data_IF_146576498526
#
_entry.id   IF_146576498526
#
_cell.length_a   1.000
_cell.length_b   1.000
_cell.length_c   1.000
_cell.angle_alpha   90.00
_cell.angle_beta   90.00
_cell.angle_gamma   90.00
#
_symmetry.space_group_name_H-M   'P 1'
#
loop_
_entity.id
_entity.type
_entity.pdbx_description
1 polymer ?
#
# COMPACT_ATOMS: atom_id res chain seq x y z
N UNK A 1 54.21 13.73 4.55
CA UNK A 1 54.67 11.94 3.73
C UNK A 1 52.64 12.21 3.87
N UNK A 2 52.54 12.15 1.70
CA UNK A 2 51.08 11.80 1.18
C UNK A 2 50.23 10.52 1.59
N UNK A 3 49.29 10.77 2.52
CA UNK A 3 48.47 9.50 2.95
C UNK A 3 48.31 8.82 2.05
N UNK A 4 48.22 7.15 1.99
CA UNK A 4 48.18 6.28 0.90
C UNK A 4 47.24 5.40 1.43
N UNK A 5 46.96 5.25 2.59
CA UNK A 5 46.29 4.85 3.45
C UNK A 5 44.62 4.94 2.94
N UNK A 6 43.98 3.46 2.76
CA UNK A 6 42.16 4.12 2.87
C UNK A 6 41.63 3.78 4.21
N UNK A 7 40.42 4.30 4.84
CA UNK A 7 40.05 4.51 5.66
C UNK A 7 39.74 3.11 5.95
N UNK A 8 39.34 2.60 7.37
CA UNK A 8 38.80 1.51 7.91
C UNK A 8 37.65 1.32 8.21
N UNK A 9 36.92 0.87 7.79
CA UNK A 9 34.89 1.42 7.95
C UNK A 9 34.91 -0.23 8.66
N UNK A 10 33.22 -0.17 8.91
CA UNK A 10 32.79 -1.16 9.82
C UNK A 10 31.08 -0.74 9.79
N UNK A 11 29.95 -1.48 9.99
CA UNK A 11 28.52 -1.10 10.56
C UNK A 11 27.98 -2.42 11.71
N UNK A 12 27.43 -1.80 11.97
CA UNK A 12 26.65 -2.45 12.79
C UNK A 12 24.92 -2.30 12.47
N UNK A 13 24.29 -3.01 12.65
CA UNK A 13 22.78 -3.51 12.34
C UNK A 13 22.51 -3.46 14.21
N UNK A 14 21.04 -2.91 14.47
CA UNK A 14 20.40 -2.98 15.24
C UNK A 14 18.97 -2.84 15.30
N UNK A 15 18.03 -3.28 16.31
CA UNK A 15 16.33 -3.45 16.18
C UNK A 15 16.17 -4.62 16.93
N UNK A 16 15.05 -4.46 17.86
CA UNK A 16 14.54 -5.71 17.63
C UNK A 16 14.72 -6.96 17.19
N UNK A 17 14.98 -8.35 17.18
CA UNK A 17 14.68 -9.31 16.57
C UNK A 17 13.98 -10.45 17.13
N UNK A 18 13.67 -11.46 16.14
CA UNK A 18 12.96 -12.34 16.45
C UNK A 18 13.68 -13.56 16.85
N UNK A 19 13.31 -14.77 17.33
CA UNK A 19 13.80 -15.67 17.45
C UNK A 19 15.02 -16.06 16.27
N UNK A 20 14.66 -15.96 14.89
CA UNK A 20 15.13 -16.01 14.21
C UNK A 20 16.87 -15.16 13.78
N UNK A 21 16.44 -14.50 14.65
CA UNK A 21 17.70 -13.24 14.65
C UNK A 21 17.14 -12.04 13.18
N UNK A 22 16.11 -12.14 12.50
CA UNK A 22 15.60 -11.34 11.74
C UNK A 22 15.05 -9.99 12.77
N UNK A 23 15.07 -8.77 11.87
CA UNK A 23 14.79 -7.82 12.53
C UNK A 23 13.35 -7.16 12.79
N UNK A 24 13.01 -6.95 13.66
CA UNK A 24 11.05 -6.82 13.54
C UNK A 24 10.77 -5.27 13.80
N UNK A 25 10.13 -5.18 12.53
CA UNK A 25 9.39 -4.50 12.30
C UNK A 25 10.49 -2.62 11.27
N UNK A 26 11.64 -2.70 12.02
CA UNK A 26 12.74 -2.13 11.29
C UNK A 26 14.06 -2.18 11.84
N UNK A 27 15.34 -2.59 10.87
CA UNK A 27 16.54 -1.87 11.15
C UNK A 27 17.00 -0.56 10.83
N UNK A 28 18.01 -1.06 12.06
CA UNK A 28 18.80 0.51 11.23
C UNK A 28 20.77 0.82 11.66
N UNK A 29 20.83 0.95 10.30
CA UNK A 29 22.34 0.96 10.16
C UNK A 29 23.05 1.31 10.39
N UNK A 30 23.95 1.50 11.25
CA UNK A 30 25.03 2.58 11.82
C UNK A 30 26.31 2.13 10.88
N UNK A 31 27.25 3.17 10.19
CA UNK A 31 28.65 2.97 9.71
C UNK A 31 29.35 3.97 10.36
N UNK A 32 30.88 3.48 10.99
CA UNK A 32 31.66 4.11 11.06
C UNK A 32 32.87 3.66 10.31
N UNK A 33 33.63 4.57 10.28
CA UNK A 33 34.98 4.73 9.54
C UNK A 33 36.29 5.41 10.39
N UNK A 34 37.47 5.22 10.02
CA UNK A 34 38.30 5.68 11.39
C UNK A 34 39.60 5.58 10.27
N UNK A 35 40.48 7.12 10.26
CA UNK A 35 41.70 6.99 9.54
C UNK A 35 42.41 7.91 10.53
N UNK A 36 43.58 6.81 10.52
CA UNK A 36 44.60 7.44 11.62
C UNK A 36 45.86 8.56 10.99
N UNK A 37 45.98 8.56 9.60
CA UNK A 37 46.70 10.01 9.10
C UNK A 37 46.37 11.41 8.42
N UNK A 38 45.04 11.08 7.69
CA UNK A 38 44.64 12.47 6.71
C UNK A 38 43.34 12.30 7.36
N UNK A 39 42.69 11.28 8.42
CA UNK A 39 41.54 11.35 8.46
C UNK A 39 40.26 11.49 7.43
N UNK A 40 39.62 10.90 8.05
CA UNK A 40 37.69 10.76 6.75
C UNK A 40 37.21 11.64 6.64
N UNK A 41 37.10 11.97 4.95
CA UNK A 41 36.21 12.82 4.53
C UNK A 41 34.94 12.94 4.41
N UNK A 42 34.77 11.64 3.95
CA UNK A 42 33.09 11.40 3.74
C UNK A 42 33.39 9.82 3.77
N UNK A 43 31.62 9.23 4.32
CA UNK A 43 31.24 8.04 4.52
C UNK A 43 29.74 7.83 3.13
N UNK A 44 30.05 6.90 2.78
CA UNK A 44 28.92 6.59 1.67
C UNK A 44 28.05 5.31 1.94
N UNK A 45 26.87 5.06 1.55
CA UNK A 45 26.37 3.51 1.69
C UNK A 45 25.36 3.51 0.36
N UNK A 46 25.35 1.96 -0.03
CA UNK A 46 24.33 1.64 -0.99
C UNK A 46 23.09 0.48 -0.40
N UNK A 47 21.81 1.26 -0.46
CA UNK A 47 21.11 -0.01 0.05
C UNK A 47 20.73 -0.51 -1.55
N UNK A 48 20.55 -1.80 -0.81
CA UNK A 48 20.22 -3.18 -2.07
C UNK A 48 20.91 -2.95 -3.39
N UNK A 49 22.03 -2.28 -3.64
CA UNK A 49 22.55 -2.18 -4.76
C UNK A 49 22.25 -0.65 -5.02
N UNK A 50 21.39 -0.15 -4.57
CA UNK A 50 21.12 0.73 -5.15
C UNK A 50 22.39 2.06 -5.54
N UNK A 51 22.36 3.27 -5.83
CA UNK A 51 23.37 4.44 -6.07
C UNK A 51 23.87 4.35 -4.17
N UNK A 52 25.31 4.68 -4.29
CA UNK A 52 25.90 5.71 -2.61
C UNK A 52 25.62 6.77 -2.75
N UNK A 53 24.99 6.90 -1.35
CA UNK A 53 24.30 7.72 -0.94
C UNK A 53 25.54 8.85 -0.12
N UNK A 54 25.65 9.77 0.35
CA UNK A 54 26.13 10.10 1.57
C UNK A 54 25.77 9.89 2.97
N UNK A 55 26.47 9.30 3.41
CA UNK A 55 25.92 8.81 5.15
C UNK A 55 26.00 9.71 5.95
N UNK A 56 25.03 10.27 6.54
CA UNK A 56 25.40 11.56 8.00
C UNK A 56 24.72 10.94 9.19
N UNK A 57 23.69 10.24 9.06
CA UNK A 57 22.73 9.56 10.35
C UNK A 57 22.51 8.37 9.77
N UNK A 58 22.44 7.61 11.18
CA UNK A 58 22.00 5.42 10.58
C UNK A 58 20.81 5.81 9.71
N UNK A 59 20.93 4.77 9.00
CA UNK A 59 19.88 4.34 7.94
C UNK A 59 19.13 3.52 8.75
N UNK A 60 17.76 3.91 8.68
CA UNK A 60 16.52 2.63 8.98
C UNK A 60 16.02 1.85 7.56
N UNK A 61 16.09 0.80 8.07
CA UNK A 61 14.89 0.28 7.13
C UNK A 61 14.01 -0.56 7.78
N UNK A 62 13.18 0.23 7.14
CA UNK A 62 11.85 -0.64 8.05
C UNK A 62 10.67 -1.60 6.72
N UNK A 63 11.38 -1.37 5.64
CA UNK A 63 10.74 -2.08 4.54
C UNK A 63 11.10 -3.62 4.50
N UNK A 64 9.53 -4.62 4.28
CA UNK A 64 10.13 -6.27 4.36
C UNK A 64 10.77 -6.99 3.70
N UNK A 65 11.71 -7.60 4.22
CA UNK A 65 12.65 -8.54 3.32
C UNK A 65 13.59 -8.84 3.58
N UNK A 66 14.46 -9.48 2.63
CA UNK A 66 16.03 -9.01 2.90
C UNK A 66 17.02 -7.65 2.05
N UNK A 67 17.84 -6.86 3.06
CA UNK A 67 18.58 -6.06 2.70
C UNK A 67 19.66 -6.43 2.95
N UNK A 68 20.65 -5.09 1.73
CA UNK A 68 21.46 -5.34 2.05
C UNK A 68 22.61 -4.01 1.79
N UNK A 69 23.06 -3.64 3.40
CA UNK A 69 23.43 -2.52 2.84
C UNK A 69 24.93 -2.38 2.72
N UNK A 70 25.72 -1.77 1.40
CA UNK A 70 27.04 -1.73 1.13
C UNK A 70 27.43 -0.23 1.22
N UNK A 71 28.72 -0.03 2.18
CA UNK A 71 29.18 1.13 2.55
C UNK A 71 30.92 1.04 2.05
N UNK A 72 31.45 2.33 2.53
CA UNK A 72 32.90 2.81 2.36
C UNK A 72 32.57 3.79 2.36
N UNK A 73 34.31 4.37 2.62
CA UNK A 73 34.86 5.82 3.12
C UNK A 73 35.56 6.39 2.33
N UNK A 74 36.07 7.62 2.32
CA UNK A 74 37.23 8.58 1.49
C UNK A 74 37.79 9.35 2.52
N UNK A 75 38.86 9.43 2.82
CA UNK A 75 40.00 10.34 3.53
C UNK A 75 40.15 11.28 2.63
N UNK A 76 41.13 12.30 3.31
CA UNK A 76 40.94 13.91 3.57
C UNK A 76 42.22 13.85 1.77
N UNK A 77 43.05 13.24 1.72
CA UNK A 77 43.87 12.49 0.73
C UNK A 77 43.16 11.80 -0.25
N UNK A 78 42.19 11.42 -0.66
CA UNK A 78 41.38 11.42 -1.79
C UNK A 78 41.08 9.51 -1.50
N UNK A 79 41.87 8.75 -0.61
CA UNK A 79 42.20 7.14 -0.78
C UNK A 79 40.39 6.82 -0.12
N UNK A 80 39.67 5.81 -1.18
CA UNK A 80 38.76 5.08 -0.70
C UNK A 80 39.45 3.61 -0.34
N UNK A 81 38.33 3.38 0.78
CA UNK A 81 38.07 1.91 1.27
C UNK A 81 37.41 1.10 0.38
N UNK A 82 38.03 -0.27 0.01
CA UNK A 82 37.14 -1.28 -0.46
C UNK A 82 35.64 -1.03 0.31
N UNK A 83 34.52 -1.68 -0.87
CA UNK A 83 32.98 -1.80 -0.02
C UNK A 83 33.06 -3.02 0.50
N UNK A 84 32.27 -2.45 1.86
CA UNK A 84 31.98 -3.71 2.63
C UNK A 84 29.79 -3.89 2.92
N UNK A 85 30.02 -5.01 3.18
CA UNK A 85 28.54 -4.79 3.15
C UNK A 85 27.79 -5.85 4.25
N UNK A 86 26.65 -5.21 4.57
CA UNK A 86 25.87 -6.08 5.86
C UNK A 86 24.57 -6.81 5.11
N UNK A 87 24.58 -7.71 5.45
CA UNK A 87 22.87 -8.82 4.81
C UNK A 87 22.09 -8.00 6.38
N UNK A 88 21.03 -8.26 6.03
CA UNK A 88 19.89 -8.68 7.67
C UNK A 88 18.52 -8.65 6.89
N UNK A 89 17.24 -9.15 7.32
CA UNK A 89 16.00 -9.80 6.98
C UNK A 89 15.24 -8.88 8.16
N UNK A 90 14.02 -7.93 7.58
CA UNK A 90 13.32 -7.17 8.28
C UNK A 90 12.08 -7.95 8.11
N UNK A 91 11.26 -8.60 9.37
CA UNK A 91 10.02 -8.88 9.32
C UNK A 91 8.85 -7.73 9.85
N UNK A 92 7.78 -8.64 9.38
CA UNK A 92 6.92 -7.82 10.35
C UNK A 92 6.69 -8.17 11.83
N UNK A 93 6.65 -6.44 12.23
CA UNK A 93 6.61 -6.21 13.71
C UNK A 93 5.53 -6.78 14.75
N UNK A 94 6.10 -8.19 15.20
CA UNK A 94 5.34 -9.17 16.14
C UNK A 94 5.93 -8.12 17.21
N UNK A 95 5.30 -7.73 18.79
CA UNK A 95 5.68 -7.60 19.39
C UNK A 95 4.97 -9.92 20.21
N UNK A 96 5.93 -10.21 21.15
CA UNK A 96 5.57 -11.59 22.00
C UNK A 96 4.41 -11.89 21.08
N UNK A 97 4.93 -13.40 20.43
CA UNK A 97 4.20 -14.10 19.43
C UNK A 97 2.62 -14.18 20.60
N UNK A 98 2.14 -13.37 19.98
CA UNK A 98 0.43 -13.64 20.20
C UNK A 98 0.27 -15.15 19.32
N UNK A 99 -0.89 -15.96 19.72
CA UNK A 99 -1.29 -16.74 18.70
C UNK A 99 -1.56 -16.18 17.41
N UNK A 100 -0.91 -16.48 15.94
CA UNK A 100 -1.25 -15.66 15.35
C UNK A 100 -2.64 -15.30 14.98
N UNK A 101 -2.97 -14.29 15.29
CA UNK A 101 -4.79 -13.49 14.78
C UNK A 101 -5.27 -14.27 13.03
N UNK A 102 -6.17 -14.75 13.18
CA UNK A 102 -6.26 -15.09 11.57
C UNK A 102 -6.18 -14.12 10.29
N UNK A 103 -6.59 -13.02 10.70
CA UNK A 103 -6.40 -11.99 10.14
C UNK A 103 -6.08 -10.40 11.32
N UNK A 104 -5.38 -9.55 10.25
CA UNK A 104 -5.56 -8.23 10.85
C UNK A 104 -6.60 -7.27 10.60
N UNK A 105 -6.90 -6.96 10.99
CA UNK A 105 -8.03 -5.60 10.93
C UNK A 105 -8.41 -5.19 12.68
N UNK A 106 -7.67 -3.96 12.48
CA UNK A 106 -8.06 -3.25 13.89
C UNK A 106 -9.19 -1.84 13.68
N UNK A 107 -9.79 -2.07 12.79
CA UNK A 107 -10.86 -0.89 12.39
C UNK A 107 -11.54 -0.42 13.64
N UNK A 108 -12.00 0.33 14.19
CA UNK A 108 -12.58 0.99 15.36
C UNK A 108 -13.82 0.51 15.44
N UNK A 109 -14.76 0.33 14.32
CA UNK A 109 -15.43 -0.74 15.08
C UNK A 109 -16.01 -2.43 14.13
N UNK A 110 -16.84 -2.83 14.46
CA UNK A 110 -16.95 -4.46 13.94
C UNK A 110 -17.58 -4.18 12.55
N UNK A 111 -16.68 -4.47 11.36
CA UNK A 111 -17.52 -4.86 10.36
C UNK A 111 -17.12 -6.31 10.01
N UNK A 112 -17.74 -6.53 8.97
CA UNK A 112 -18.05 -7.42 8.62
C UNK A 112 -18.48 -7.43 7.33
N UNK A 113 -17.28 -7.64 6.38
CA UNK A 113 -17.74 -7.37 4.82
C UNK A 113 -17.18 -6.11 4.75
N UNK A 114 -18.20 -5.23 4.13
CA UNK A 114 -19.02 -4.24 4.31
C UNK A 114 -19.88 -3.52 4.80
N UNK A 115 -20.38 -4.24 5.87
CA UNK A 115 -21.29 -4.24 6.49
C UNK A 115 -20.75 -3.70 8.18
N UNK A 116 -20.48 -2.22 8.80
CA UNK A 116 -20.88 -1.45 9.76
C UNK A 116 -21.66 -1.86 11.02
N UNK A 117 -20.84 -2.37 12.05
CA UNK A 117 -22.30 -2.67 12.81
C UNK A 117 -22.15 -1.76 14.00
N UNK A 118 -21.50 -0.78 14.42
CA UNK A 118 -21.28 -0.01 15.11
C UNK A 118 -20.84 -0.73 16.66
N UNK A 119 -20.25 -1.92 16.40
CA UNK A 119 -20.12 -2.31 17.76
C UNK A 119 -18.66 -2.01 17.71
N UNK A 120 -18.06 -1.86 18.85
CA UNK A 120 -16.49 -1.45 19.16
C UNK A 120 -15.87 -2.51 19.27
N UNK A 121 -14.37 -2.30 18.40
CA UNK A 121 -13.87 -3.81 17.60
C UNK A 121 -13.01 -3.67 18.75
N UNK A 122 -13.48 -4.91 19.97
CA UNK A 122 -12.35 -4.73 20.99
C UNK A 122 -11.64 -5.50 20.97
N UNK A 123 -10.17 -5.53 21.57
CA UNK A 123 -9.35 -6.88 21.70
C UNK A 123 -9.51 -7.68 22.76
N UNK A 124 -9.71 -8.87 22.49
CA UNK A 124 -10.10 -10.10 23.19
C UNK A 124 -9.13 -10.75 24.15
N UNK A 125 -9.53 -11.62 24.99
CA UNK A 125 -8.52 -12.38 25.95
C UNK A 125 -7.13 -13.12 25.06
N UNK A 126 -7.48 -13.36 23.79
CA UNK A 126 -6.27 -14.02 22.84
C UNK A 126 -5.69 -12.93 22.64
N UNK A 127 -5.82 -11.67 22.94
CA UNK A 127 -5.20 -10.34 22.14
C UNK A 127 -5.50 -10.00 20.85
N UNK A 128 -6.27 -10.79 20.10
CA UNK A 128 -6.74 -10.75 18.97
C UNK A 128 -8.05 -9.63 18.82
N UNK A 129 -8.53 -8.86 17.63
CA UNK A 129 -10.03 -8.03 18.03
C UNK A 129 -10.81 -8.80 17.42
N UNK A 130 -12.10 -8.20 17.66
CA UNK A 130 -13.25 -8.99 17.18
C UNK A 130 -13.29 -9.39 16.09
N UNK A 131 -12.97 -8.25 15.08
CA UNK A 131 -12.73 -8.22 13.36
C UNK A 131 -11.92 -9.33 13.05
N UNK A 132 -10.78 -9.98 13.72
CA UNK A 132 -9.63 -10.78 13.14
C UNK A 132 -10.19 -11.72 13.54
N UNK A 133 -10.58 -12.38 14.58
CA UNK A 133 -11.61 -13.64 14.88
C UNK A 133 -12.78 -13.95 13.54
N UNK A 134 -13.54 -12.65 13.32
CA UNK A 134 -14.29 -13.12 11.53
C UNK A 134 -13.97 -13.62 11.28
N UNK A 135 -13.02 -13.49 10.68
CA UNK A 135 -11.83 -14.12 9.68
C UNK A 135 -12.61 -13.99 7.60
N UNK A 136 -13.48 -12.56 7.91
CA UNK A 136 -14.34 -11.60 6.91
C UNK A 136 -13.59 -12.25 5.55
N UNK A 137 -12.22 -11.98 5.26
CA UNK A 137 -11.56 -11.76 4.36
C UNK A 137 -11.35 -13.36 3.92
N UNK A 138 -11.26 -14.15 4.86
CA UNK A 138 -10.71 -15.56 4.22
C UNK A 138 -11.56 -16.55 3.36
N UNK A 139 -10.81 -16.95 2.65
CA UNK A 139 -11.48 -18.30 1.74
C UNK A 139 -12.70 -19.37 2.19
N UNK A 140 -14.23 -18.92 2.37
CA UNK A 140 -15.25 -19.47 2.73
C UNK A 140 -15.67 -20.24 2.04
N UNK A 141 -15.87 -21.64 2.27
CA UNK A 141 -16.25 -22.93 0.91
C UNK A 141 -18.20 -22.68 0.98
N UNK A 142 -18.49 -21.71 1.90
CA UNK A 142 -20.27 -21.55 1.87
C UNK A 142 -20.33 -20.33 2.74
N UNK A 143 -21.62 -19.54 2.25
CA UNK A 143 -21.58 -18.45 3.18
C UNK A 143 -22.42 -18.81 4.24
N UNK A 144 -23.04 -20.42 4.92
CA UNK A 144 -23.59 -20.79 5.76
C UNK A 144 -22.26 -21.16 6.93
N UNK A 145 -21.16 -21.50 6.03
CA UNK A 145 -20.09 -21.96 6.79
C UNK A 145 -19.40 -20.52 7.61
N UNK A 146 -19.41 -19.71 6.97
CA UNK A 146 -19.06 -18.37 7.42
C UNK A 146 -20.00 -17.88 8.53
N UNK A 147 -21.40 -17.84 8.09
CA UNK A 147 -22.28 -17.55 9.44
C UNK A 147 -22.31 -18.49 10.73
N UNK A 148 -21.97 -19.73 10.18
CA UNK A 148 -21.58 -21.05 11.56
C UNK A 148 -20.27 -20.26 12.44
N UNK A 149 -19.56 -19.75 11.81
CA UNK A 149 -18.03 -19.64 12.28
C UNK A 149 -18.76 -18.04 12.85
N UNK A 150 -19.25 -16.88 12.50
CA UNK A 150 -19.42 -15.71 13.29
C UNK A 150 -20.20 -16.28 14.30
N UNK A 151 -21.21 -17.24 14.26
CA UNK A 151 -21.99 -17.41 15.30
C UNK A 151 -21.25 -18.32 16.89
N UNK A 152 -20.23 -18.94 16.17
CA UNK A 152 -19.64 -19.92 17.18
C UNK A 152 -18.48 -18.57 18.01
N UNK A 153 -17.75 -17.82 17.36
CA UNK A 153 -16.87 -16.69 17.69
C UNK A 153 -17.68 -15.46 18.43
N UNK A 154 -19.25 -14.97 17.83
CA UNK A 154 -20.13 -14.30 18.73
C UNK A 154 -20.29 -14.86 20.68
N UNK A 155 -20.58 -16.36 20.17
CA UNK A 155 -21.16 -16.93 21.65
C UNK A 155 -19.88 -17.24 22.42
N UNK A 156 -19.03 -17.81 21.75
CA UNK A 156 -17.20 -17.36 22.92
C UNK A 156 -17.41 -16.00 23.48
N UNK A 157 -17.47 -15.18 22.82
CA UNK A 157 -17.49 -13.24 23.08
C UNK A 157 -18.28 -13.23 24.09
N UNK A 158 -19.50 -13.68 23.74
CA UNK A 158 -20.81 -13.02 25.19
C UNK A 158 -20.49 -14.21 26.60
N UNK A 159 -20.18 -15.34 25.98
CA UNK A 159 -19.20 -15.94 27.19
C UNK A 159 -19.08 -15.49 28.28
N UNK A 160 -17.24 -14.75 27.70
CA UNK A 160 -16.54 -14.26 28.33
C UNK A 160 -16.73 -13.00 28.56
N UNK A 161 -18.11 -12.33 27.87
CA UNK A 161 -18.26 -10.85 28.60
C UNK A 161 -17.90 -9.56 28.00
N UNK A 162 -16.82 -10.15 26.53
CA UNK A 162 -16.43 -9.07 25.81
C UNK A 162 -17.45 -8.23 25.25
N UNK A 163 -18.57 -8.43 24.76
CA UNK A 163 -20.08 -8.45 23.88
C UNK A 163 -21.51 -8.43 24.67
N UNK A 164 -22.38 -7.99 24.51
CA UNK A 164 -23.17 -8.11 24.86
C UNK A 164 -24.45 -8.73 23.96
N UNK A 165 -25.26 -9.28 24.60
CA UNK A 165 -26.57 -9.95 23.28
C UNK A 165 -26.92 -8.92 22.72
N UNK A 166 -27.19 -7.44 22.48
CA UNK A 166 -27.42 -6.81 21.51
C UNK A 166 -26.53 -6.44 20.37
N UNK A 167 -24.89 -6.69 20.66
CA UNK A 167 -23.89 -6.77 19.84
C UNK A 167 -24.08 -8.05 19.29
N UNK A 168 -24.36 -9.05 19.86
CA UNK A 168 -23.91 -10.52 19.42
C UNK A 168 -25.27 -10.17 17.87
N UNK A 169 -26.12 -9.83 17.81
CA UNK A 169 -27.53 -9.72 17.37
C UNK A 169 -26.90 -9.00 16.05
N UNK A 170 -26.57 -7.62 16.76
CA UNK A 170 -25.82 -6.86 15.35
C UNK A 170 -24.42 -7.57 14.54
N UNK A 171 -23.69 -8.27 14.88
CA UNK A 171 -22.55 -8.95 14.43
C UNK A 171 -23.29 -9.73 13.39
N UNK A 172 -23.81 -10.47 13.69
CA UNK A 172 -24.74 -12.09 13.49
C UNK A 172 -25.52 -11.46 12.53
N UNK A 173 -25.86 -10.08 12.20
CA UNK A 173 -27.23 -9.62 11.36
C UNK A 173 -26.18 -9.28 10.12
N UNK A 174 -25.28 -8.68 10.50
CA UNK A 174 -24.30 -8.35 9.68
C UNK A 174 -23.33 -9.04 8.78
N UNK A 175 -23.25 -10.64 9.39
CA UNK A 175 -23.09 -11.73 9.12
C UNK A 175 -24.02 -12.20 8.01
N UNK A 176 -24.76 -11.77 8.22
CA UNK A 176 -26.09 -12.49 7.01
C UNK A 176 -26.17 -11.77 5.98
N UNK A 177 -25.79 -10.58 6.04
CA UNK A 177 -25.86 -9.17 4.96
C UNK A 177 -24.69 -9.50 4.12
N UNK A 178 -23.31 -9.82 4.89
CA UNK A 178 -22.15 -9.34 3.99
C UNK A 178 -22.20 -10.34 2.70
N UNK A 179 -22.89 -11.36 2.58
CA UNK A 179 -22.93 -12.00 1.35
C UNK A 179 -21.29 -12.94 1.33
N UNK A 180 -20.59 -12.98 2.35
CA UNK A 180 -19.47 -13.68 2.48
C UNK A 180 -19.89 -15.06 2.62
N UNK A 181 -18.64 -16.00 1.35
CA UNK A 181 -18.98 -17.58 1.46
C UNK A 181 -19.64 -17.20 0.08
N UNK A 182 -20.48 -16.56 -0.52
CA UNK A 182 -21.17 -16.96 -1.45
C UNK A 182 -20.48 -16.78 -2.39
N UNK A 183 -20.84 -17.18 -3.78
CA UNK A 183 -19.81 -17.18 -4.76
C UNK A 183 -20.12 -15.18 -5.72
N UNK A 184 -18.64 -15.28 -6.16
CA UNK A 184 -18.24 -14.07 -6.60
C UNK A 184 -18.14 -13.45 -5.39
N UNK A 185 -18.01 -13.33 -3.95
CA UNK A 185 -17.87 -12.62 -3.03
C UNK A 185 -16.45 -12.41 -2.44
N UNK A 186 -15.83 -11.50 -1.67
CA UNK A 186 -14.48 -11.37 -1.43
C UNK A 186 -13.93 -12.13 -0.34
N UNK A 187 -13.08 -13.25 -1.08
CA UNK A 187 -12.78 -14.36 -0.05
C UNK A 187 -10.87 -14.25 -0.21
N UNK A 188 -10.36 -14.44 1.24
CA UNK A 188 -9.44 -14.08 1.18
C UNK A 188 -8.12 -12.99 0.62
N UNK A 189 -9.35 -11.61 1.36
CA UNK A 189 -8.31 -10.48 0.85
C UNK A 189 -7.90 -10.38 2.43
N UNK A 190 -6.67 -9.52 2.20
CA UNK A 190 -5.83 -9.20 3.16
C UNK A 190 -5.82 -7.70 3.49
N UNK A 191 -6.45 -6.67 4.62
CA UNK A 191 -6.62 -5.09 4.48
C UNK A 191 -4.89 -4.65 4.27
N UNK A 192 -4.89 -3.56 3.27
CA UNK A 192 -3.70 -2.71 3.26
C UNK A 192 -3.99 -1.32 3.91
N UNK A 193 -5.34 -0.83 4.17
CA UNK A 193 -5.52 0.08 4.77
C UNK A 193 -7.42 -0.04 5.46
N UNK A 194 -7.44 -0.28 6.56
CA UNK A 194 -8.64 -0.48 7.65
C UNK A 194 -9.72 0.25 8.88
N UNK A 195 -8.62 1.80 8.33
CA UNK A 195 -9.42 3.12 8.73
C UNK A 195 -8.49 3.47 10.06
N UNK A 196 -7.73 2.33 10.74
CA UNK A 196 -6.76 3.14 11.45
C UNK A 196 -5.66 3.69 11.66
N UNK A 197 -5.33 4.23 12.57
CA UNK A 197 -3.70 4.79 11.87
C UNK A 197 -3.27 4.32 12.17
N UNK A 198 -2.98 3.09 12.45
CA UNK A 198 -1.70 2.31 12.09
C UNK A 198 -1.53 1.37 10.84
N UNK A 199 -2.44 1.02 10.29
CA UNK A 199 -2.65 0.80 9.14
C UNK A 199 -2.59 2.15 8.23
N UNK A 200 -2.95 3.50 8.38
CA UNK A 200 -2.88 4.50 7.79
C UNK A 200 -1.34 5.10 7.73
N UNK A 201 -0.41 4.69 8.79
CA UNK A 201 1.24 5.35 8.96
C UNK A 201 2.00 3.96 8.35
N UNK A 202 1.38 2.56 7.55
CA UNK A 202 1.97 1.93 6.82
C UNK A 202 2.49 2.83 5.61
N UNK A 203 1.43 3.42 4.89
CA UNK A 203 1.47 4.24 3.48
C UNK A 203 2.26 5.57 3.67
N UNK A 204 3.01 5.75 2.63
CA UNK A 204 3.69 6.88 2.62
C UNK A 204 3.76 7.76 1.31
N UNK A 205 3.84 9.04 1.46
CA UNK A 205 3.15 9.99 0.79
C UNK A 205 4.56 10.52 0.35
N UNK A 206 4.53 10.50 -1.25
CA UNK A 206 5.48 11.40 -2.18
C UNK A 206 4.45 12.24 -3.26
N UNK A 207 5.69 13.29 -3.40
CA UNK A 207 4.95 14.56 -4.71
C UNK A 207 4.28 15.60 -4.01
N UNK A 208 3.25 16.28 -4.43
CA UNK A 208 1.89 17.42 -4.04
C UNK A 208 1.19 16.71 -3.15
N UNK A 209 0.51 17.55 -2.70
CA UNK A 209 -0.80 16.93 -2.12
C UNK A 209 -0.39 16.45 -1.06
N UNK A 210 -1.71 15.76 -0.25
CA UNK A 210 -1.67 14.70 1.18
C UNK A 210 -3.06 14.10 1.37
N UNK A 211 -3.41 13.41 2.12
CA UNK A 211 -3.71 12.48 2.26
C UNK A 211 -4.38 12.90 3.86
N UNK A 212 -5.50 13.05 4.43
CA UNK A 212 -5.50 13.00 5.97
C UNK A 212 -6.84 11.77 6.81
N UNK A 213 -6.31 11.27 7.67
CA UNK A 213 -7.04 10.40 8.45
C UNK A 213 -7.92 11.06 8.90
N UNK A 214 -9.51 10.44 8.84
CA UNK A 214 -10.65 10.64 9.50
C UNK A 214 -10.72 10.40 10.65
N UNK A 215 -11.69 10.71 11.40
CA UNK A 215 -11.95 10.11 12.62
C UNK A 215 -13.25 8.86 12.61
N UNK A 216 -13.65 9.10 11.09
CA UNK A 216 -14.53 7.67 10.96
C UNK A 216 -13.73 6.76 9.98
N UNK A 217 -12.41 6.73 9.92
CA UNK A 217 -11.77 5.59 9.60
C UNK A 217 -11.31 5.93 7.84
N UNK A 218 -12.01 6.91 7.41
CA UNK A 218 -11.54 7.49 6.06
C UNK A 218 -10.51 8.11 5.74
N UNK A 219 -9.53 8.21 4.45
CA UNK A 219 -8.90 9.30 4.29
C UNK A 219 -9.14 9.91 3.41
N UNK A 220 -8.79 11.26 3.21
CA UNK A 220 -9.83 12.04 2.48
C UNK A 220 -8.34 12.85 1.52
N UNK A 221 -7.77 13.55 0.78
CA UNK A 221 -7.44 14.20 -0.05
C UNK A 221 -7.41 15.38 0.42
N UNK A 222 -6.42 16.49 0.71
CA UNK A 222 -6.44 17.62 1.24
C UNK A 222 -6.80 18.68 0.13
N UNK A 223 -7.28 19.70 1.16
CA UNK A 223 -8.14 21.36 0.20
C UNK A 223 -7.10 21.98 0.38
N UNK A 224 -6.25 22.13 1.02
CA UNK A 224 -5.06 22.75 0.95
C UNK A 224 -3.50 22.79 0.54
N UNK A 225 -3.35 21.69 0.33
CA UNK A 225 -1.78 21.27 0.47
C UNK A 225 -2.16 20.69 -1.67
N UNK A 226 -1.53 22.08 -2.72
CA UNK A 226 -1.78 21.43 -3.41
C UNK A 226 -0.35 20.77 -4.49
N UNK A 227 -0.65 20.74 -5.52
CA UNK A 227 0.11 19.39 -6.32
C UNK A 227 -0.19 18.07 -6.60
N UNK A 228 0.39 17.34 -7.58
CA UNK A 228 -0.09 16.20 -7.88
C UNK A 228 1.05 15.11 -6.94
N UNK A 229 0.42 14.11 -7.10
CA UNK A 229 1.71 13.19 -5.55
C UNK A 229 0.75 11.82 -5.43
N UNK A 230 1.00 10.70 -4.46
CA UNK A 230 0.63 9.90 -4.52
C UNK A 230 0.97 9.41 -2.99
N UNK A 231 0.03 8.85 -2.50
CA UNK A 231 -0.03 7.55 -1.45
C UNK A 231 0.33 6.40 -2.13
N UNK A 232 0.77 5.70 -1.60
CA UNK A 232 1.43 4.29 -1.96
C UNK A 232 2.09 3.48 -0.56
N UNK A 233 2.31 2.05 -0.73
CA UNK A 233 2.17 1.25 -0.13
C UNK A 233 3.60 0.66 0.06
N UNK A 234 4.58 1.36 0.62
CA UNK A 234 5.78 0.51 0.67
C UNK A 234 6.36 -0.87 0.28
N UNK A 235 5.54 -1.50 1.73
CA UNK A 235 6.42 -2.77 2.26
C UNK A 235 6.06 -3.72 1.31
N UNK A 236 5.73 -3.72 0.37
CA UNK A 236 5.50 -5.21 -0.51
C UNK A 236 4.77 -4.93 -1.89
N UNK A 237 5.84 -5.67 -3.06
CA UNK A 237 5.03 -5.62 -4.35
C UNK A 237 4.22 -6.68 -4.45
N UNK A 238 3.22 -6.45 -5.29
CA UNK A 238 2.10 -7.92 -5.80
C UNK A 238 2.81 -8.08 -6.86
N UNK A 239 2.71 -9.30 -7.23
CA UNK A 239 2.23 -9.96 -8.86
C UNK A 239 0.98 -9.97 -9.49
N UNK A 240 0.52 -11.42 -8.83
CA UNK A 240 -0.45 -11.08 -9.69
C UNK A 240 -2.24 -11.17 -8.33
N UNK A 241 -2.84 -10.21 -8.48
CA UNK A 241 -3.68 -10.12 -7.51
C UNK A 241 -4.95 -9.25 -8.28
N UNK A 242 -6.38 -9.43 -6.69
CA UNK A 242 -7.16 -8.79 -6.87
C UNK A 242 -7.19 -7.29 -5.51
N UNK A 243 -7.03 -6.42 -6.03
CA UNK A 243 -6.83 -4.97 -5.44
C UNK A 243 -8.30 -4.47 -4.86
N UNK A 244 -9.13 -4.76 -3.94
CA UNK A 244 -10.79 -3.86 -3.72
C UNK A 244 -10.36 -2.72 -2.66
N UNK A 245 -11.24 -1.55 -3.13
CA UNK A 245 -11.14 -0.45 -2.35
C UNK A 245 -12.49 0.45 -2.43
N UNK A 246 -12.60 1.10 -1.74
CA UNK A 246 -13.99 1.99 -1.96
C UNK A 246 -13.37 3.89 -2.07
N UNK A 247 -14.22 4.05 -2.80
CA UNK A 247 -13.49 6.01 -3.28
C UNK A 247 -14.98 6.30 -3.06
N UNK A 248 -15.04 7.68 -3.01
CA UNK A 248 -16.15 8.59 -2.80
C UNK A 248 -15.72 10.20 -3.27
N UNK A 249 -16.38 10.79 -4.30
CA UNK A 249 -16.25 11.71 -4.66
C UNK A 249 -16.46 12.80 -3.83
N UNK A 250 -15.68 13.63 -3.16
CA UNK A 250 -15.86 14.56 -2.25
C UNK A 250 -15.51 15.68 -2.76
N UNK A 251 -15.64 16.31 -4.21
CA UNK A 251 -15.12 17.14 -4.48
C UNK A 251 -16.17 19.16 -4.11
N UNK A 252 -15.62 20.06 -4.45
CA UNK A 252 -16.69 20.99 -3.74
C UNK A 252 -17.65 21.25 -4.95
N UNK A 253 -18.72 22.00 -4.21
CA UNK A 253 -19.72 22.34 -5.29
C UNK A 253 -20.23 21.33 -6.55
N UNK A 254 -20.06 21.58 -7.58
CA UNK A 254 -20.98 20.45 -8.89
C UNK A 254 -19.95 20.13 -9.12
N UNK A 255 -18.44 20.19 -8.95
CA UNK A 255 -16.94 19.97 -9.38
C UNK A 255 -17.30 18.13 -9.45
N UNK A 256 -16.09 17.43 -10.37
CA UNK A 256 -16.16 16.18 -10.15
C UNK A 256 -14.65 15.64 -9.69
N UNK A 257 -13.88 15.03 -8.45
CA UNK A 257 -12.80 14.99 -8.34
C UNK A 257 -12.33 14.12 -9.57
N UNK A 258 -10.89 14.66 -9.63
CA UNK A 258 -9.86 13.70 -10.56
C UNK A 258 -8.92 12.78 -9.85
N UNK A 259 -8.59 11.38 -9.99
CA UNK A 259 -7.82 10.98 -8.80
C UNK A 259 -7.65 9.48 -9.97
N UNK A 260 -6.88 8.70 -8.99
CA UNK A 260 -6.40 7.81 -9.46
C UNK A 260 -6.12 6.68 -8.92
N UNK A 261 -5.65 4.85 -8.99
CA UNK A 261 -5.17 4.21 -8.37
C UNK A 261 -4.05 3.66 -9.34
N UNK A 262 -2.91 3.51 -9.20
CA UNK A 262 -1.65 3.05 -9.40
C UNK A 262 -1.47 1.91 -8.99
N UNK A 263 -0.96 1.07 -10.20
CA UNK A 263 -0.64 -0.22 -9.77
C UNK A 263 0.87 -0.73 -10.86
N UNK A 264 1.40 -1.78 -10.07
CA UNK A 264 2.58 -2.62 -11.49
C UNK A 264 3.70 -1.19 -10.94
N UNK A 265 4.09 -0.54 -10.76
CA UNK A 265 4.68 0.45 -10.51
C UNK A 265 6.11 -0.20 -9.87
N UNK A 266 7.28 0.56 -10.38
CA UNK A 266 8.46 -0.14 -9.68
C UNK A 266 9.08 0.84 -8.37
N UNK A 267 10.08 0.36 -7.18
CA UNK A 267 10.31 1.12 -6.52
C UNK A 267 10.53 2.51 -6.68
N UNK A 268 10.14 3.51 -5.86
CA UNK A 268 9.82 4.83 -6.34
C UNK A 268 10.86 5.99 -6.23
N UNK A 269 11.80 5.36 -4.92
CA UNK A 269 12.87 6.31 -4.66
C UNK A 269 14.17 5.70 -5.43
N UNK A 270 15.01 6.93 -5.95
CA UNK A 270 16.63 6.24 -6.40
C UNK A 270 16.42 5.54 -8.00
N UNK A 271 15.04 5.72 -8.92
CA UNK A 271 14.95 5.31 -9.67
C UNK A 271 16.18 5.93 -11.30
N UNK A 272 16.24 5.06 -11.89
CA UNK A 272 17.48 5.72 -12.52
C UNK A 272 17.12 6.46 -13.71
N UNK A 273 15.86 6.08 -13.94
CA UNK A 273 15.10 7.17 -15.48
C UNK A 273 14.40 8.22 -14.54
N UNK A 274 13.81 8.59 -13.69
CA UNK A 274 13.14 9.49 -12.89
C UNK A 274 13.64 10.04 -11.11
N UNK A 275 13.77 11.09 -11.54
CA UNK A 275 14.08 11.52 -9.71
C UNK A 275 12.96 11.38 -8.93
N UNK A 276 11.79 12.33 -9.87
CA UNK A 276 10.74 12.73 -8.92
C UNK A 276 10.16 11.30 -8.29
N UNK A 277 9.80 10.71 -6.98
CA UNK A 277 9.01 9.32 -6.91
C UNK A 277 7.31 8.91 -7.44
N UNK A 278 6.80 10.55 -7.44
CA UNK A 278 5.08 10.42 -8.20
C UNK A 278 5.33 9.73 -9.71
N UNK A 279 6.39 10.76 -10.06
CA UNK A 279 6.59 10.07 -11.38
C UNK A 279 7.06 8.62 -12.05
N UNK A 280 7.22 8.21 -11.69
CA UNK A 280 8.09 6.72 -11.63
C UNK A 280 6.76 6.27 -11.78
N UNK A 281 6.15 6.29 -10.80
CA UNK A 281 4.50 5.40 -10.77
C UNK A 281 3.70 6.10 -12.28
N UNK A 282 3.98 6.67 -12.49
CA UNK A 282 3.08 7.78 -13.63
C UNK A 282 3.63 6.75 -14.64
N UNK A 283 5.04 7.09 -14.92
CA UNK A 283 5.98 6.78 -16.06
C UNK A 283 6.40 5.16 -16.47
N UNK A 284 6.14 4.91 -15.05
CA UNK A 284 6.50 2.71 -15.14
C UNK A 284 5.49 2.09 -14.39
N UNK A 285 4.25 2.32 -13.76
CA UNK A 285 3.64 1.47 -13.68
C UNK A 285 1.77 2.30 -14.40
N UNK A 286 1.02 1.52 -14.29
CA UNK A 286 -0.36 2.14 -15.00
C UNK A 286 -1.60 2.73 -13.45
N UNK A 287 -1.74 3.65 -14.42
CA UNK A 287 -2.82 4.54 -13.06
C UNK A 287 -4.31 3.77 -14.11
N UNK A 288 -5.22 3.65 -13.03
CA UNK A 288 -6.38 3.02 -13.18
C UNK A 288 -7.03 4.52 -12.50
N UNK A 289 -7.74 5.05 -13.83
CA UNK A 289 -9.06 6.09 -13.67
C UNK A 289 -9.71 6.40 -12.90
N UNK A 290 -9.57 7.27 -12.07
CA UNK A 290 -11.06 8.15 -11.16
C UNK A 290 -11.65 9.45 -11.92
N UNK A 291 -12.35 9.63 -12.75
CA UNK A 291 -12.84 10.69 -13.36
C UNK A 291 -13.96 10.77 -13.89
N UNK A 292 -15.27 10.79 -12.85
CA UNK A 292 -16.34 10.93 -13.56
C UNK A 292 -17.39 12.75 -14.14
N UNK A 293 -16.05 12.91 -13.81
CA UNK A 293 -16.26 14.42 -14.64
C UNK A 293 -16.49 14.80 -16.13
N UNK A 294 -17.88 15.53 -17.10
CA UNK A 294 -18.24 15.23 -18.30
C UNK A 294 -17.25 16.76 -18.82
N UNK A 295 -16.04 16.63 -19.02
CA UNK A 295 -15.35 17.39 -19.17
C UNK A 295 -14.45 16.95 -21.01
N UNK A 296 -13.40 17.47 -21.37
CA UNK A 296 -12.90 17.22 -22.30
C UNK A 296 -11.61 15.81 -22.20
N UNK A 297 -11.52 15.88 -21.28
CA UNK A 297 -10.55 14.54 -20.72
C UNK A 297 -10.89 13.29 -21.37
N UNK A 298 -10.48 12.42 -22.01
CA UNK A 298 -11.79 10.96 -22.31
C UNK A 298 -11.11 9.71 -21.66
N UNK A 299 -10.32 9.71 -20.05
CA UNK A 299 -10.09 8.60 -20.23
C UNK A 299 -11.13 8.64 -18.68
N UNK A 300 -12.38 8.27 -18.34
CA UNK A 300 -13.02 8.06 -17.41
C UNK A 300 -12.57 7.27 -16.34
N UNK A 301 -13.50 7.00 -15.36
CA UNK A 301 -13.51 5.89 -14.35
C UNK A 301 -13.12 4.35 -14.70
N UNK A 302 -12.22 3.96 -14.73
CA UNK A 302 -11.88 2.56 -15.35
C UNK A 302 -11.12 2.24 -16.20
N UNK A 303 -10.59 3.61 -16.68
CA UNK A 303 -9.83 3.67 -18.01
C UNK A 303 -8.04 3.65 -17.52
N UNK A 304 -7.53 2.81 -18.33
CA UNK A 304 -5.84 2.72 -18.11
C UNK A 304 -5.11 3.98 -18.48
N UNK A 305 -5.22 4.98 -17.87
CA UNK A 305 -4.72 6.13 -18.22
C UNK A 305 -3.72 6.42 -19.59
N UNK A 306 -4.08 6.96 -20.42
CA UNK A 306 -3.04 7.20 -21.88
C UNK A 306 -2.76 5.86 -22.88
N UNK A 307 -3.39 4.95 -22.15
CA UNK A 307 -3.71 3.34 -23.12
C UNK A 307 -4.88 2.85 -23.70
N UNK A 308 -5.98 2.63 -22.90
CA UNK A 308 -7.24 2.02 -22.63
C UNK A 308 -8.10 3.17 -22.32
N UNK A 309 -9.42 3.11 -23.30
CA UNK A 309 -10.40 4.51 -22.49
C UNK A 309 -11.80 3.96 -22.36
N UNK A 310 -12.18 4.08 -21.14
CA UNK A 310 -13.57 4.23 -20.70
C UNK A 310 -14.24 5.50 -20.97
N UNK A 311 -15.43 5.70 -21.72
CA UNK A 311 -16.37 6.61 -21.94
C UNK A 311 -17.18 6.69 -20.64
N UNK A 312 -17.78 8.15 -20.60
CA UNK A 312 -18.64 8.50 -19.06
C UNK A 312 -19.53 7.56 -19.45
N UNK A 313 -20.18 7.18 -20.42
CA UNK A 313 -21.32 6.28 -20.47
C UNK A 313 -20.97 4.70 -20.01
N UNK A 314 -19.41 4.24 -20.00
CA UNK A 314 -19.27 2.92 -19.60
C UNK A 314 -18.47 2.90 -18.23
N UNK A 315 -18.26 4.00 -17.54
CA UNK A 315 -17.83 4.58 -16.47
C UNK A 315 -18.63 4.06 -14.87
N UNK A 316 -19.95 3.54 -15.72
CA UNK A 316 -20.54 3.35 -14.07
C UNK A 316 -20.96 4.28 -12.97
N UNK A 317 -21.30 5.51 -13.62
CA UNK A 317 -21.05 6.57 -12.74
C UNK A 317 -22.22 6.91 -11.71
N UNK A 318 -22.07 6.68 -10.83
CA UNK A 318 -22.91 7.55 -9.61
C UNK A 318 -22.91 8.70 -9.37
N UNK A 319 -24.25 9.03 -8.38
CA UNK A 319 -24.28 10.21 -7.80
C UNK A 319 -23.12 10.56 -6.62
N UNK A 320 -22.95 12.02 -7.07
CA UNK A 320 -21.80 12.03 -6.02
C UNK A 320 -21.87 12.09 -4.42
N UNK A 321 -20.59 11.75 -3.67
CA UNK A 321 -21.03 11.44 -2.47
C UNK A 321 -21.19 10.10 -2.09
N UNK A 322 -21.64 9.33 -3.05
CA UNK A 322 -21.91 7.93 -2.79
C UNK A 322 -20.68 7.22 -3.09
N UNK A 323 -20.28 6.51 -2.19
CA UNK A 323 -19.13 5.44 -1.89
C UNK A 323 -19.42 3.88 -2.74
N UNK A 324 -18.24 3.92 -3.64
CA UNK A 324 -18.08 3.24 -4.70
C UNK A 324 -16.93 1.95 -4.32
N UNK A 325 -17.82 0.72 -4.64
CA UNK A 325 -16.75 -0.42 -4.47
C UNK A 325 -15.65 -0.53 -5.86
N UNK A 326 -14.54 -0.38 -6.03
CA UNK A 326 -14.14 -0.44 -7.32
C UNK A 326 -12.88 -1.87 -7.12
N UNK A 327 -12.59 -2.85 -7.94
CA UNK A 327 -11.76 -3.78 -7.98
C UNK A 327 -11.08 -3.72 -9.04
N UNK A 328 -9.16 -3.76 -8.67
CA UNK A 328 -8.70 -3.80 -10.16
C UNK A 328 -7.99 -5.24 -9.87
N UNK A 329 -8.50 -6.49 -10.91
CA UNK A 329 -7.50 -7.41 -10.99
C UNK A 329 -6.24 -7.58 -11.87
N UNK A 330 -5.40 -8.08 -11.37
CA UNK A 330 -4.22 -8.23 -12.23
C UNK A 330 -3.71 -9.41 -12.66
N UNK A 331 -3.93 -10.32 -13.48
CA UNK A 331 -3.23 -11.53 -13.92
C UNK A 331 -2.25 -11.63 -14.51
N UNK A 332 -0.89 -11.62 -14.56
CA UNK A 332 0.30 -11.82 -15.51
C UNK A 332 -0.14 -10.38 -16.30
N UNK A 333 -0.21 -10.08 -17.60
CA UNK A 333 -0.07 -8.50 -17.93
C UNK A 333 -1.98 -8.51 -18.35
N UNK A 334 -2.70 -8.96 -18.19
CA UNK A 334 -4.37 -8.64 -18.22
C UNK A 334 -4.82 -7.74 -17.08
N UNK A 335 -5.80 -7.17 -17.31
CA UNK A 335 -5.77 -6.06 -16.28
C UNK A 335 -7.61 -5.75 -16.38
N UNK A 336 -8.30 -5.94 -15.03
CA UNK A 336 -9.87 -6.20 -15.48
C UNK A 336 -10.12 -4.92 -14.44
N UNK A 337 -11.17 -3.90 -14.64
CA UNK A 337 -11.33 -2.94 -13.53
C UNK A 337 -12.84 -3.23 -13.27
N UNK A 338 -13.48 -3.62 -12.20
CA UNK A 338 -14.88 -3.61 -11.79
C UNK A 338 -15.39 -2.45 -11.28
N UNK A 339 -16.38 -1.73 -11.06
CA UNK A 339 -17.27 -0.81 -10.18
C UNK A 339 -18.65 -1.44 -9.87
N UNK A 340 -18.61 -1.32 -8.44
CA UNK A 340 -19.68 -2.34 -8.03
C UNK A 340 -19.58 -3.28 -8.18
N UNK A 341 -18.94 -4.39 -8.58
CA UNK A 341 -19.33 -5.53 -9.06
C UNK A 341 -19.76 -5.90 -10.59
N UNK A 342 -19.92 -4.38 -11.26
CA UNK A 342 -19.87 -4.81 -12.67
C UNK A 342 -18.38 -4.64 -13.61
N UNK A 343 -18.17 -5.24 -14.57
CA UNK A 343 -16.86 -5.31 -15.18
C UNK A 343 -17.42 -3.87 -15.92
N UNK A 344 -16.05 -3.01 -16.03
CA UNK A 344 -16.60 -1.94 -16.50
C UNK A 344 -15.09 -1.30 -17.92
N UNK A 345 -14.28 -2.37 -17.61
CA UNK A 345 -12.73 -2.42 -18.52
C UNK A 345 -11.89 -3.54 -18.39
N UNK A 346 -11.29 -3.78 -19.18
CA UNK A 346 -10.46 -5.23 -19.56
C UNK A 346 -9.22 -4.27 -20.12
N UNK A 347 -7.95 -5.09 -20.05
CA UNK A 347 -6.77 -4.26 -20.90
C UNK A 347 -5.66 -5.06 -20.78
N UNK A 348 -5.31 -5.48 -21.98
CA UNK A 348 -3.74 -6.03 -22.23
C UNK A 348 -2.99 -5.65 -22.31
N UNK A 349 -2.16 -5.58 -21.71
CA UNK A 349 -0.64 -4.56 -21.53
C UNK A 349 0.18 -5.30 -22.04
N UNK A 350 0.47 -5.28 -24.10
CA UNK A 350 0.93 -5.89 -24.68
C UNK A 350 2.37 -4.67 -25.02
N UNK A 351 3.25 -5.28 -25.50
CA UNK A 351 4.19 -4.10 -25.58
C UNK A 351 4.23 -3.35 -27.22
N UNK A 352 4.73 -2.31 -26.82
CA UNK A 352 5.13 -1.25 -28.55
C UNK A 352 3.94 -0.34 -28.18
N UNK A 353 2.93 -0.11 -26.85
CA UNK A 353 2.31 0.60 -26.93
C UNK A 353 2.31 2.14 -26.40
N UNK A 354 2.37 2.98 -27.71
CA UNK A 354 2.74 4.60 -26.61
C UNK A 354 1.97 5.12 -26.29
N UNK A 355 1.74 5.88 -24.64
CA UNK A 355 1.20 6.36 -24.46
C UNK A 355 0.29 7.66 -25.26
N UNK A 356 -0.78 8.12 -25.07
CA UNK A 356 -1.83 8.69 -26.03
C UNK A 356 -2.68 9.85 -24.88
N UNK A 357 -2.43 10.82 -25.26
CA UNK A 357 -1.43 11.78 -26.43
C UNK A 357 0.07 11.27 -26.15
N UNK A 358 0.63 11.59 -26.91
CA UNK A 358 2.18 11.29 -26.87
C UNK A 358 2.71 12.50 -25.74
N UNK A 359 4.06 11.56 -24.98
CA UNK A 359 4.40 12.34 -24.22
C UNK A 359 6.22 11.70 -24.96
N UNK A 360 6.60 13.47 -24.64
CA UNK A 360 8.28 12.82 -25.34
C UNK A 360 8.81 11.67 -24.59
N UNK A 361 9.02 12.12 -23.16
CA UNK A 361 9.79 11.34 -22.33
C UNK A 361 9.10 10.19 -21.39
N UNK A 362 8.08 9.31 -22.11
CA UNK A 362 7.25 8.19 -21.68
C UNK A 362 7.74 7.13 -22.47
N UNK A 363 7.79 6.00 -21.67
CA UNK A 363 8.16 4.47 -22.01
C UNK A 363 7.32 3.86 -23.24
N UNK A 364 5.92 4.16 -22.87
CA UNK A 364 4.98 3.45 -23.50
C UNK A 364 4.85 2.45 -22.21
N UNK A 365 3.94 1.37 -22.92
CA UNK A 365 3.79 0.17 -22.19
C UNK A 365 5.51 -0.66 -21.70
N UNK A 366 6.21 -0.79 -22.88
CA UNK A 366 7.35 -1.12 -22.90
C UNK A 366 8.52 -0.97 -21.69
N UNK A 367 7.90 0.30 -21.13
CA UNK A 367 8.25 0.65 -19.25
C UNK A 367 7.38 0.19 -18.48
N UNK A 368 6.39 -0.32 -18.57
CA UNK A 368 5.45 -0.83 -17.50
C UNK A 368 5.12 -2.44 -17.77
N UNK A 369 5.60 -3.17 -17.97
CA UNK A 369 5.61 -4.84 -17.63
C UNK A 369 6.39 -5.15 -17.19
N UNK A 370 5.99 -4.80 -15.68
CA UNK A 370 6.76 -5.39 -14.41
C UNK A 370 5.78 -6.58 -14.23
N UNK A 371 6.38 -7.81 -13.71
CA UNK A 371 5.46 -9.02 -13.05
C UNK A 371 4.88 -8.74 -12.12
N UNK A 372 5.53 -7.84 -11.28
CA UNK A 372 5.14 -7.69 -9.57
C UNK A 372 5.49 -5.81 -9.73
N UNK A 373 4.70 -5.20 -8.61
CA UNK A 373 5.07 -3.70 -8.27
C UNK A 373 3.92 -3.26 -7.38
N UNK A 374 4.20 -2.07 -7.08
CA UNK A 374 3.52 -1.80 -5.83
C UNK A 374 2.02 -0.93 -6.33
N UNK A 375 1.62 -0.23 -5.17
CA UNK A 375 0.03 0.10 -5.55
C UNK A 375 0.11 1.61 -4.27
N UNK A 376 -0.63 2.57 -5.38
CA UNK A 376 -0.45 4.08 -4.75
C UNK A 376 -1.95 4.90 -5.00
N UNK A 377 -2.12 5.67 -4.16
CA UNK A 377 -3.76 6.82 -4.45
C UNK A 377 -3.28 8.25 -5.29
N UNK A 378 -3.86 8.33 -6.10
CA UNK A 378 -3.32 9.44 -6.29
C UNK A 378 -3.89 11.18 -5.89
N UNK A 379 -3.32 12.01 -5.27
CA UNK A 379 -3.36 13.52 -4.85
C UNK A 379 -3.71 14.04 -6.39
N UNK A 380 -4.28 14.62 -6.75
CA UNK A 380 -4.52 15.49 -8.41
C UNK A 380 -4.54 17.24 -7.84
N UNK A 381 -5.27 17.78 -7.14
CA UNK A 381 -5.53 18.68 -6.83
C UNK A 381 -6.25 19.20 -5.83
N UNK A 382 -6.06 20.35 -5.03
CA UNK A 382 -6.95 21.09 -4.27
C UNK A 382 -8.71 21.00 -4.35
N UNK A 383 -9.22 21.17 -5.43
CA UNK A 383 -10.50 20.83 -5.47
C UNK A 383 -10.89 19.36 -5.60
N UNK A 384 -10.12 18.44 -6.58
CA UNK A 384 -9.64 17.06 -7.03
C UNK A 384 -10.06 16.30 -5.42
N UNK A 385 -11.37 16.47 -4.34
CA UNK A 385 -11.23 15.98 -3.28
C UNK A 385 -12.13 14.79 -3.47
N UNK A 386 -11.32 13.56 -3.07
CA UNK A 386 -11.29 12.56 -3.14
C UNK A 386 -11.26 11.06 -1.55
N UNK A 387 -12.25 10.65 -1.52
CA UNK A 387 -11.77 9.92 0.08
C UNK A 387 -12.03 8.33 -0.03
N UNK A 388 -11.33 7.73 0.57
CA UNK A 388 -11.37 5.67 0.34
C UNK A 388 -11.24 5.70 2.06
N UNK A 389 -11.53 4.27 1.56
CA UNK A 389 -11.80 3.48 2.66
C UNK A 389 -11.83 1.84 2.34
N UNK A 390 -11.55 1.05 3.23
CA UNK A 390 -11.60 -0.43 2.76
C UNK A 390 -10.60 -1.05 2.01
N UNK A 391 -9.40 -0.41 1.74
CA UNK A 391 -8.34 -1.06 0.79
C UNK A 391 -8.00 -2.29 1.68
N UNK A 392 -7.81 -3.60 0.26
CA UNK A 392 -7.76 -5.07 0.73
C UNK A 392 -6.96 -5.38 -0.45
N UNK A 393 -6.50 -6.76 -0.32
CA UNK A 393 -5.59 -6.91 -1.57
C UNK A 393 -5.58 -8.51 -1.25
N UNK A 394 -6.22 -9.26 -2.46
CA UNK A 394 -6.15 -10.73 -2.21
C UNK A 394 -4.94 -10.74 -3.47
N UNK A 395 -3.93 -12.20 -3.16
CA UNK A 395 -2.96 -12.13 -4.27
C UNK A 395 -3.80 -14.02 -4.88
N UNK A 396 -3.60 -13.58 -6.23
CA UNK A 396 -4.07 -14.75 -7.12
C UNK A 396 -3.24 -16.08 -7.37
#
# INVERSE_FOLDING_TARGET
TDDTTAPETSATVTGEKNANGDYVGRAKVTVTATDDDSGVERIEYSLDGGPYLAYTDPVTVDRLGRHTVAYRATDKAGNTSEAKQVAFTVVEGGGVPAPPCPEWDERPTVVVGTVDTGVPNRVTGNRCTINELIEDERDWASHALFRKHVQEVTDDLLDEGVIDKREQKAINKAAKQSGIGKPGQNQGYRDLFDGTRKSFDRWQHVGGGAFGLNDDGTITSSTTVPGMGMLWFPERRYDDFSLKLQFRDDAPGTGRANSGVFVRFPYVHDHPEESRPEWVAIKYGHEVQILDRPDGDQYKTGSIYGFDRVGLGGAGVTEKGTWNEYEIRVVDQHYSVFRNGVLINEFDNVAGQEFSPPRADDPGTDGRRYASGYIGLQTHGTTDVISFRNIRIKEL
#
